data_IF_751039070078
#
_entry.id   IF_751039070078
#
_cell.length_a   1.000
_cell.length_b   1.000
_cell.length_c   1.000
_cell.angle_alpha   90.00
_cell.angle_beta   90.00
_cell.angle_gamma   90.00
#
_symmetry.space_group_name_H-M   'P 1'
#
loop_
_entity.id
_entity.type
_entity.pdbx_description
1 polymer ?
#
# COMPACT_ATOMS: atom_id res chain seq x y z
N UNK A 1 2.22 8.21 15.17
CA UNK A 1 3.48 9.18 14.97
C UNK A 1 4.84 9.14 15.70
N UNK A 2 4.90 9.15 16.50
CA UNK A 2 6.27 9.33 17.76
C UNK A 2 7.27 7.43 17.00
N UNK A 3 6.33 6.78 17.34
CA UNK A 3 7.05 5.43 16.52
C UNK A 3 7.54 5.35 14.96
N UNK A 4 6.63 5.91 14.17
CA UNK A 4 7.59 6.15 13.40
C UNK A 4 8.38 7.15 12.80
N UNK A 5 8.74 8.03 13.82
CA UNK A 5 10.33 8.93 13.81
C UNK A 5 11.06 8.10 14.27
N UNK A 6 11.18 7.41 15.51
CA UNK A 6 11.90 6.54 15.96
C UNK A 6 12.34 5.68 15.60
N UNK A 7 11.44 5.07 14.52
CA UNK A 7 11.94 3.74 13.59
C UNK A 7 12.70 4.13 12.15
N UNK A 8 12.55 5.47 11.92
CA UNK A 8 13.44 6.22 11.15
C UNK A 8 14.58 6.95 11.33
N UNK A 9 14.82 6.86 12.70
CA UNK A 9 16.54 7.55 13.21
C UNK A 9 16.17 8.85 13.17
N UNK A 10 14.83 9.59 12.98
CA UNK A 10 14.72 11.11 13.18
C UNK A 10 14.61 11.43 14.73
N UNK A 11 15.04 12.73 14.66
CA UNK A 11 15.07 13.88 15.63
C UNK A 11 13.50 14.57 15.63
N UNK A 12 13.16 15.22 16.52
CA UNK A 12 11.80 15.74 16.49
C UNK A 12 12.20 17.42 15.41
N UNK A 13 13.16 17.65 15.84
CA UNK A 13 13.63 19.02 15.23
C UNK A 13 13.95 18.70 13.50
N UNK A 14 14.43 17.51 13.25
CA UNK A 14 14.44 16.74 11.63
C UNK A 14 12.88 17.07 11.00
N UNK A 15 11.83 16.20 11.99
CA UNK A 15 10.60 15.75 11.66
C UNK A 15 9.77 17.11 11.22
N UNK A 16 10.24 18.16 12.54
CA UNK A 16 9.36 19.22 12.30
C UNK A 16 9.89 20.04 11.47
N UNK A 17 11.11 20.04 10.76
CA UNK A 17 11.35 20.92 9.46
C UNK A 17 11.16 20.38 8.29
N UNK A 18 10.74 19.20 8.14
CA UNK A 18 9.93 18.42 6.64
C UNK A 18 8.46 18.75 7.15
N UNK A 19 7.98 19.14 8.23
CA UNK A 19 6.59 19.17 8.07
C UNK A 19 6.38 20.27 8.50
N UNK A 20 7.27 21.71 8.33
CA UNK A 20 6.67 23.23 8.37
C UNK A 20 6.66 23.53 9.58
N UNK A 21 6.35 22.99 10.81
CA UNK A 21 6.21 22.99 12.17
C UNK A 21 7.40 23.30 13.22
N UNK A 22 6.84 23.88 14.56
CA UNK A 22 7.73 24.01 15.38
C UNK A 22 8.20 22.53 15.78
N UNK A 23 9.28 22.45 16.81
CA UNK A 23 9.72 21.05 17.32
C UNK A 23 8.58 20.72 18.60
N UNK A 24 8.29 22.09 18.82
CA UNK A 24 7.45 21.79 20.28
C UNK A 24 6.08 21.20 19.71
N UNK A 25 5.73 21.39 18.47
CA UNK A 25 4.26 21.25 17.91
C UNK A 25 5.17 19.45 17.59
N UNK A 26 5.78 19.08 17.36
CA UNK A 26 6.07 17.98 17.18
C UNK A 26 6.09 16.83 18.71
N UNK A 27 6.55 17.58 19.43
CA UNK A 27 6.38 16.77 20.83
C UNK A 27 4.62 17.39 21.37
N UNK A 28 4.44 17.84 21.21
CA UNK A 28 2.86 18.02 21.63
C UNK A 28 2.02 16.81 20.80
N UNK A 29 2.35 16.86 19.27
CA UNK A 29 1.56 15.97 18.86
C UNK A 29 2.13 14.14 19.35
N UNK A 30 3.12 14.37 19.32
CA UNK A 30 3.70 12.81 19.78
C UNK A 30 3.48 12.57 21.34
N UNK A 31 2.53 13.00 21.72
CA UNK A 31 2.68 13.23 23.07
C UNK A 31 0.89 13.29 23.36
N UNK A 32 0.44 13.53 22.40
CA UNK A 32 -1.27 13.89 22.28
C UNK A 32 -1.68 14.71 23.21
N UNK A 33 -0.82 16.15 23.53
CA UNK A 33 -1.43 16.59 24.16
C UNK A 33 -1.98 17.92 22.79
N UNK A 34 -1.96 17.98 21.97
CA UNK A 34 -2.34 18.65 20.77
C UNK A 34 -2.11 17.57 19.76
N UNK A 35 -4.04 17.66 19.25
CA UNK A 35 -4.39 17.00 18.26
C UNK A 35 -3.80 17.81 16.83
N UNK A 36 -2.82 16.93 15.50
CA UNK A 36 -2.00 17.72 14.73
C UNK A 36 -3.76 17.94 13.76
N UNK A 37 -3.30 18.80 12.94
CA UNK A 37 -4.44 19.08 11.98
C UNK A 37 -4.34 18.52 10.46
N UNK A 38 -5.52 18.26 9.77
CA UNK A 38 -5.21 17.43 8.39
C UNK A 38 -4.18 17.48 7.95
N UNK A 39 -3.26 18.67 7.68
CA UNK A 39 -2.52 18.90 7.04
C UNK A 39 -1.10 18.12 7.30
N UNK A 40 -1.06 18.28 8.45
CA UNK A 40 0.33 17.34 9.59
C UNK A 40 0.07 16.75 9.03
N UNK A 41 -1.58 15.68 9.22
CA UNK A 41 -1.74 13.94 9.11
C UNK A 41 -1.30 14.27 7.96
N UNK A 42 -1.63 14.64 6.59
CA UNK A 42 -1.17 13.79 5.24
C UNK A 42 0.04 14.14 5.03
N UNK A 43 0.75 14.93 5.06
CA UNK A 43 2.38 15.16 5.27
C UNK A 43 3.11 14.55 6.08
N UNK A 44 2.54 13.94 7.47
CA UNK A 44 2.75 12.46 7.67
C UNK A 44 2.73 11.40 7.05
N UNK A 45 1.62 10.98 6.68
CA UNK A 45 1.15 9.92 6.11
C UNK A 45 2.03 9.48 4.66
N UNK A 46 2.58 10.82 3.62
CA UNK A 46 3.12 11.07 2.38
C UNK A 46 4.24 10.80 2.59
N UNK A 47 5.13 11.55 3.95
CA UNK A 47 6.40 11.10 4.70
C UNK A 47 7.10 9.74 4.74
N UNK A 48 6.41 9.25 5.23
CA UNK A 48 5.77 7.85 5.64
C UNK A 48 5.75 6.99 4.86
N UNK A 49 4.51 7.10 3.96
CA UNK A 49 4.17 6.06 2.93
C UNK A 49 3.23 5.03 3.52
N UNK A 50 2.29 6.02 4.52
CA UNK A 50 1.66 5.14 5.67
C UNK A 50 0.12 5.93 5.53
N UNK A 51 -1.07 4.90 5.56
CA UNK A 51 -2.00 5.10 5.44
C UNK A 51 -2.30 6.11 7.22
N UNK A 52 -3.28 7.08 6.64
CA UNK A 52 -3.64 8.31 7.77
C UNK A 52 -4.61 7.61 8.91
N UNK A 53 -5.49 6.29 8.24
CA UNK A 53 -6.19 5.43 9.35
C UNK A 53 -4.62 4.94 10.77
N UNK A 54 -3.70 4.42 9.61
CA UNK A 54 -2.93 4.16 10.78
C UNK A 54 -2.47 4.97 11.69
N UNK A 55 -1.89 6.27 11.12
CA UNK A 55 -1.21 7.71 12.16
C UNK A 55 -2.61 7.62 13.26
N UNK A 56 -4.04 7.62 13.13
CA UNK A 56 -4.85 7.90 13.79
C UNK A 56 -5.17 6.97 14.35
N UNK A 57 -4.56 5.95 14.54
CA UNK A 57 -4.88 4.96 15.38
C UNK A 57 -6.15 3.83 15.29
N UNK A 58 -6.54 4.24 14.29
CA UNK A 58 -8.25 3.86 13.34
C UNK A 58 -7.48 2.63 12.96
N UNK A 59 -8.17 1.54 13.38
CA UNK A 59 -8.17 0.00 12.83
C UNK A 59 -9.74 0.10 11.74
N UNK A 60 -9.38 0.52 10.55
CA UNK A 60 -10.31 0.20 9.71
C UNK A 60 -10.87 -1.02 8.49
N UNK A 61 -9.73 -1.79 9.15
CA UNK A 61 -9.72 -3.21 8.80
C UNK A 61 -9.49 -4.06 10.57
N UNK A 62 -10.89 -4.01 10.87
CA UNK A 62 -10.57 -4.63 12.42
C UNK A 62 -10.19 -6.56 12.50
N UNK A 63 -9.34 -6.62 13.30
CA UNK A 63 -8.97 -7.77 13.67
C UNK A 63 -8.75 -9.12 12.01
N UNK A 64 -8.10 -8.05 11.29
CA UNK A 64 -7.73 -8.81 9.45
C UNK A 64 -6.44 -8.57 9.39
N UNK A 65 -5.77 -9.81 10.04
CA UNK A 65 -4.31 -9.95 9.51
C UNK A 65 -3.83 -10.40 8.10
N UNK A 66 -4.76 -10.27 7.35
CA UNK A 66 -4.91 -10.59 6.17
C UNK A 66 -5.29 -9.13 4.83
N UNK A 67 -4.63 -7.90 5.60
CA UNK A 67 -4.45 -6.55 4.68
C UNK A 67 -3.14 -6.42 3.69
N UNK A 68 -2.27 -7.23 4.49
CA UNK A 68 -1.20 -7.01 4.13
C UNK A 68 -0.57 -8.59 3.55
N UNK A 69 -0.34 -8.80 2.56
CA UNK A 69 0.42 -10.02 2.22
C UNK A 69 1.50 -10.35 3.09
N UNK A 70 1.82 -11.64 3.46
CA UNK A 70 3.22 -11.77 4.40
C UNK A 70 3.90 -12.17 2.83
N UNK A 71 5.64 -11.80 4.18
CA UNK A 71 6.54 -12.20 2.73
C UNK A 71 6.37 -12.89 1.75
N UNK A 72 6.09 -14.24 2.06
CA UNK A 72 5.91 -15.56 1.04
C UNK A 72 4.58 -15.05 -0.25
N UNK A 73 3.61 -15.00 0.24
CA UNK A 73 2.27 -14.48 -0.33
C UNK A 73 2.87 -12.80 -1.61
N UNK A 74 3.55 -11.90 -0.85
CA UNK A 74 4.11 -11.29 -2.07
C UNK A 74 4.98 -11.81 -2.59
N UNK A 75 5.80 -12.23 -2.64
CA UNK A 75 6.90 -13.68 -3.42
C UNK A 75 6.02 -14.06 -4.38
N UNK A 76 5.28 -14.61 -3.91
CA UNK A 76 4.10 -15.75 -4.50
C UNK A 76 3.08 -14.49 -6.09
N UNK A 77 3.44 -13.50 -5.53
CA UNK A 77 2.53 -12.30 -6.40
C UNK A 77 3.45 -11.60 -7.76
N UNK A 78 4.56 -11.56 -7.01
CA UNK A 78 5.95 -11.07 -8.26
C UNK A 78 6.49 -12.40 -8.49
N UNK A 79 5.78 -13.45 -8.12
CA UNK A 79 6.21 -14.76 -9.16
C UNK A 79 4.83 -14.60 -10.65
N UNK A 80 4.22 -14.80 -10.37
CA UNK A 80 2.72 -14.69 -11.10
C UNK A 80 3.20 -13.73 -11.95
N UNK A 81 3.10 -12.32 -11.83
CA UNK A 81 3.85 -11.08 -12.34
C UNK A 81 4.25 -11.53 -13.70
N UNK A 82 5.53 -12.53 -13.75
CA UNK A 82 6.79 -13.13 -14.28
C UNK A 82 6.31 -13.70 -15.02
N UNK A 83 4.98 -14.37 -15.06
CA UNK A 83 5.05 -15.86 -16.08
C UNK A 83 4.59 -15.07 -17.35
N UNK A 84 4.01 -16.20 -18.28
CA UNK A 84 3.62 -15.87 -19.31
C UNK A 84 2.19 -15.73 -19.50
N UNK A 85 1.45 -15.40 -20.45
CA UNK A 85 -0.24 -14.96 -20.10
C UNK A 85 -1.15 -16.58 -20.05
N UNK A 86 -0.13 -17.42 -20.59
CA UNK A 86 -1.27 -18.92 -21.01
C UNK A 86 -0.81 -19.11 -19.22
N UNK A 87 -0.12 -19.52 -18.61
CA UNK A 87 0.62 -19.49 -16.96
C UNK A 87 -0.17 -18.73 -16.21
N UNK A 88 -0.41 -17.47 -16.37
CA UNK A 88 -0.97 -16.91 -15.41
C UNK A 88 -3.08 -16.96 -15.42
N UNK A 89 -3.13 -16.85 -16.52
CA UNK A 89 -4.10 -17.96 -16.94
C UNK A 89 -4.75 -19.02 -16.27
N UNK A 90 -3.97 -20.24 -16.48
CA UNK A 90 -3.89 -21.40 -15.80
C UNK A 90 -4.18 -21.40 -14.15
N UNK A 91 -3.31 -20.16 -13.56
CA UNK A 91 -2.94 -19.79 -11.98
C UNK A 91 -4.21 -19.47 -11.83
N UNK A 92 -4.87 -18.09 -12.81
CA UNK A 92 -6.53 -17.83 -12.13
C UNK A 92 -7.33 -19.08 -12.35
N UNK A 93 -7.23 -19.69 -13.34
CA UNK A 93 -8.47 -20.97 -13.03
C UNK A 93 -8.49 -21.69 -12.44
N UNK A 94 -7.22 -22.55 -11.69
CA UNK A 94 -7.21 -22.97 -10.52
C UNK A 94 -7.54 -22.61 -9.08
N UNK A 95 -6.73 -21.04 -9.19
CA UNK A 95 -7.54 -20.30 -7.83
C UNK A 95 -8.79 -20.02 -7.63
N UNK A 96 -9.56 -19.90 -8.50
CA UNK A 96 -11.32 -18.94 -8.65
C UNK A 96 -12.05 -19.88 -9.14
N UNK A 97 -11.91 -21.28 -9.67
CA UNK A 97 -12.75 -22.78 -9.52
C UNK A 97 -14.05 -22.33 -9.53
N UNK A 98 -14.43 -21.28 -10.51
CA UNK A 98 -16.26 -21.22 -10.85
C UNK A 98 -16.45 -20.08 -10.35
N UNK A 99 -15.71 -19.28 -9.35
CA UNK A 99 -16.26 -17.78 -8.35
C UNK A 99 -15.65 -16.40 -9.71
N UNK A 100 -16.80 -15.99 -9.65
CA UNK A 100 -16.46 -14.79 -10.70
C UNK A 100 -16.12 -13.59 -9.82
N UNK A 101 -14.44 -13.58 -9.50
CA UNK A 101 -14.00 -12.44 -9.18
C UNK A 101 -13.67 -11.25 -10.42
N UNK A 102 -14.73 -10.75 -10.76
CA UNK A 102 -14.58 -10.00 -12.18
C UNK A 102 -14.23 -8.27 -11.13
N UNK A 103 -13.40 -7.55 -10.66
CA UNK A 103 -13.03 -6.09 -10.86
C UNK A 103 -13.10 -5.71 -12.07
N UNK A 104 -14.04 -4.62 -12.87
CA UNK A 104 -14.51 -4.24 -13.45
C UNK A 104 -13.07 -3.69 -14.41
N UNK A 105 -11.82 -3.66 -14.29
CA UNK A 105 -10.27 -3.56 -14.63
C UNK A 105 -9.99 -3.95 -15.48
N UNK A 106 -10.61 -5.64 -15.54
CA UNK A 106 -9.64 -6.69 -16.46
C UNK A 106 -10.39 -6.76 -17.92
N UNK A 107 -11.28 -5.85 -18.12
CA UNK A 107 -11.72 -5.65 -19.63
C UNK A 107 -10.55 -5.46 -20.61
N UNK A 108 -9.83 -4.35 -19.96
CA UNK A 108 -8.82 -3.68 -20.65
C UNK A 108 -7.43 -4.62 -20.76
N UNK A 109 -7.24 -5.38 -19.53
CA UNK A 109 -5.71 -6.19 -19.67
C UNK A 109 -6.28 -7.16 -20.63
N UNK A 110 -7.48 -7.62 -20.72
CA UNK A 110 -8.03 -8.64 -21.96
C UNK A 110 -7.89 -8.68 -23.38
N UNK A 111 -7.82 -7.11 -23.52
CA UNK A 111 -7.64 -6.63 -24.81
C UNK A 111 -6.58 -6.56 -25.13
N UNK A 112 -5.76 -6.21 -24.64
CA UNK A 112 -4.40 -5.71 -24.41
C UNK A 112 -3.13 -6.93 -24.57
N UNK A 113 -3.72 -8.41 -23.82
CA UNK A 113 -3.08 -9.55 -24.35
C UNK A 113 -3.59 -9.99 -25.43
N UNK A 114 -4.33 -9.91 -26.03
CA UNK A 114 -4.62 -10.44 -27.29
C UNK A 114 -4.07 -9.79 -28.05
N UNK A 115 -4.00 -8.43 -28.49
CA UNK A 115 -2.81 -7.67 -29.37
C UNK A 115 -1.60 -7.83 -29.91
N UNK A 116 -0.51 -8.75 -28.56
CA UNK A 116 0.50 -9.27 -29.12
C UNK A 116 0.31 -10.75 -29.48
N UNK A 117 -0.21 -11.23 -29.57
CA UNK A 117 -0.18 -12.95 -30.19
C UNK A 117 -0.33 -12.65 -31.93
N UNK A 118 -1.19 -11.64 -32.79
CA UNK A 118 -1.76 -11.68 -33.64
C UNK A 118 0.07 -11.99 -34.90
N UNK A 119 1.15 -11.25 -34.53
CA UNK A 119 2.35 -10.83 -34.62
C UNK A 119 3.17 -11.99 -34.46
N UNK A 120 2.35 -13.01 -33.64
CA UNK A 120 3.60 -14.07 -34.07
C UNK A 120 3.20 -15.17 -35.30
N UNK A 121 2.19 -15.27 -35.58
CA UNK A 121 1.96 -16.38 -36.72
C UNK A 121 1.91 -15.66 -37.98
N UNK A 122 3.03 -14.98 -38.82
CA UNK A 122 2.96 -14.49 -40.16
C UNK A 122 4.34 -15.25 -40.16
#
# INVERSE_FOLDING_TARGET
MRTLRINHHMTQKQMASILNVSAQSISAYENGVIRPDIEVIMKYAEYFKVDIAYLMGINLYGAIHDVLPTQTEAQMFMAYRRRPAWMRKVIRELCFNGTKYRTQDEEQDCTMMLSDHEDEYK
#
